data_IF_092892454377
#
_entry.id   IF_092892454377
#
_cell.length_a   1.000
_cell.length_b   1.000
_cell.length_c   1.000
_cell.angle_alpha   90.00
_cell.angle_beta   90.00
_cell.angle_gamma   90.00
#
_symmetry.space_group_name_H-M   'P 1'
#
loop_
_entity.id
_entity.type
_entity.pdbx_description
1 polymer ?
#
# COMPACT_ATOMS: atom_id res chain seq x y z
N UNK A 1 6.31 -7.02 -15.27
CA UNK A 1 7.15 -6.05 -14.60
C UNK A 1 7.62 -4.80 -15.35
N UNK A 2 7.49 -3.88 -15.39
CA UNK A 2 8.49 -2.33 -15.89
C UNK A 2 9.53 -2.34 -15.17
N UNK A 3 10.43 -1.66 -16.53
CA UNK A 3 11.90 -1.37 -16.24
C UNK A 3 12.19 0.34 -16.87
N UNK A 4 12.17 0.77 -15.73
CA UNK A 4 12.38 2.67 -15.92
C UNK A 4 14.69 3.22 -15.10
N UNK A 5 14.84 3.51 -16.00
CA UNK A 5 15.83 4.48 -15.27
C UNK A 5 15.44 5.29 -14.23
N UNK A 6 15.74 5.93 -13.23
CA UNK A 6 15.14 7.00 -12.44
C UNK A 6 16.16 7.96 -12.35
N UNK A 7 16.88 8.83 -12.56
CA UNK A 7 17.65 10.11 -12.41
C UNK A 7 16.93 10.65 -10.56
N UNK A 8 17.77 10.91 -9.43
CA UNK A 8 17.74 11.76 -8.23
C UNK A 8 19.00 12.19 -8.38
N UNK A 9 18.65 13.56 -8.37
CA UNK A 9 19.54 14.28 -7.25
C UNK A 9 19.95 13.69 -5.61
N UNK A 10 21.26 13.42 -5.67
CA UNK A 10 21.24 12.96 -4.36
C UNK A 10 22.97 13.84 -3.67
N UNK A 11 23.13 14.23 -2.28
CA UNK A 11 23.95 15.26 -2.00
C UNK A 11 24.88 15.96 -3.46
N UNK A 12 24.05 16.37 -4.58
CA UNK A 12 24.41 17.45 -5.58
C UNK A 12 24.88 16.33 -6.26
N UNK A 13 24.83 15.23 -6.56
CA UNK A 13 25.42 14.35 -7.58
C UNK A 13 23.99 13.46 -7.86
N UNK A 14 24.00 13.95 -9.53
CA UNK A 14 22.83 13.07 -10.51
C UNK A 14 23.31 11.76 -10.12
N UNK A 15 22.23 10.45 -9.45
CA UNK A 15 22.32 8.97 -9.75
C UNK A 15 21.18 8.58 -10.38
N UNK A 16 21.57 7.27 -11.09
CA UNK A 16 20.59 6.85 -11.92
C UNK A 16 20.66 5.47 -10.97
N UNK A 17 19.30 5.05 -10.90
CA UNK A 17 19.10 3.50 -10.40
C UNK A 17 18.25 3.01 -11.62
N UNK A 18 18.65 1.97 -12.14
CA UNK A 18 17.19 0.99 -12.51
C UNK A 18 16.49 0.22 -12.02
N UNK A 19 15.05 0.78 -12.16
CA UNK A 19 14.14 0.07 -11.37
C UNK A 19 13.35 -0.47 -11.99
N UNK A 20 13.13 -2.48 -11.42
CA UNK A 20 12.40 -2.53 -11.29
C UNK A 20 10.56 -2.81 -11.04
N UNK A 21 9.86 -2.61 -11.56
CA UNK A 21 8.27 -2.51 -10.83
C UNK A 21 7.54 -3.28 -11.70
N UNK A 22 5.90 -3.57 -10.94
CA UNK A 22 5.14 -3.66 -11.13
C UNK A 22 4.45 -2.01 -10.95
N UNK A 23 3.60 -1.65 -12.33
CA UNK A 23 2.54 -0.83 -12.16
C UNK A 23 1.34 -0.69 -10.63
N UNK A 24 1.22 0.09 -10.27
CA UNK A 24 0.14 0.18 -8.81
C UNK A 24 -1.13 -0.56 -9.50
N UNK A 25 -2.05 0.29 -10.41
CA UNK A 25 -2.77 -0.16 -11.03
C UNK A 25 -3.26 -1.43 -11.90
N UNK A 26 -2.05 -1.71 -12.35
CA UNK A 26 -2.09 -3.53 -12.59
C UNK A 26 -1.75 -4.37 -11.51
N UNK A 27 -1.44 -3.44 -10.20
CA UNK A 27 -1.54 -4.62 -8.94
C UNK A 27 -2.54 -4.68 -8.51
N UNK A 28 -3.22 -3.38 -8.40
CA UNK A 28 -4.31 -3.58 -7.82
C UNK A 28 -5.37 -4.09 -8.77
N UNK A 29 -5.73 -4.00 -9.75
CA UNK A 29 -6.63 -4.60 -10.98
C UNK A 29 -6.34 -5.98 -10.98
N UNK A 30 -5.75 -6.43 -10.95
CA UNK A 30 -5.11 -8.31 -10.97
C UNK A 30 -5.46 -8.62 -9.62
N UNK A 31 -5.32 -7.56 -8.35
CA UNK A 31 -6.00 -8.57 -7.38
C UNK A 31 -7.37 -7.88 -6.92
N UNK A 32 -8.29 -7.19 -7.61
CA UNK A 32 -9.77 -6.91 -7.58
C UNK A 32 -10.38 -8.02 -8.29
N UNK A 33 -9.46 -8.30 -9.66
CA UNK A 33 -10.08 -8.96 -10.30
C UNK A 33 -10.45 -10.57 -10.03
N UNK A 34 -9.12 -11.13 -8.91
CA UNK A 34 -9.46 -12.31 -8.58
C UNK A 34 -10.70 -12.11 -7.30
N UNK A 35 -11.57 -13.61 -8.26
CA UNK A 35 -12.67 -13.66 -8.23
C UNK A 35 -12.86 -14.13 -6.23
N UNK A 36 -11.70 -14.88 -5.93
CA UNK A 36 -11.63 -14.82 -4.45
C UNK A 36 -11.12 -13.51 -3.41
N UNK A 37 -10.68 -12.85 -3.43
CA UNK A 37 -9.70 -11.42 -3.03
C UNK A 37 -10.59 -10.35 -3.50
N UNK A 38 -11.00 -10.27 -4.79
CA UNK A 38 -11.83 -9.12 -4.84
C UNK A 38 -12.96 -9.11 -4.21
N UNK A 39 -13.89 -9.39 -3.99
CA UNK A 39 -15.13 -9.45 -3.00
C UNK A 39 -15.02 -9.13 -1.77
N UNK A 40 -13.72 -9.41 -1.06
CA UNK A 40 -13.16 -9.16 0.53
C UNK A 40 -13.26 -7.33 0.16
N UNK A 41 -12.88 -7.22 -0.94
CA UNK A 41 -12.23 -5.38 -0.64
C UNK A 41 -13.20 -4.67 -0.76
N UNK A 42 -12.68 -3.89 0.72
CA UNK A 42 -13.88 -2.82 1.26
C UNK A 42 -13.59 -1.25 0.82
N UNK A 43 -14.25 -0.72 0.18
CA UNK A 43 -14.51 0.83 -0.71
C UNK A 43 -15.10 1.75 0.52
N UNK A 44 -16.07 1.14 1.04
CA UNK A 44 -17.20 2.34 1.94
C UNK A 44 -16.40 2.82 2.96
N UNK A 45 -16.38 3.91 3.66
CA UNK A 45 -15.90 3.91 4.96
C UNK A 45 -16.45 3.55 6.07
N UNK A 46 -16.19 3.08 6.82
CA UNK A 46 -16.52 3.07 8.04
C UNK A 46 -16.52 3.46 9.34
N UNK A 47 -17.38 3.84 10.68
CA UNK A 47 -16.58 4.34 11.46
C UNK A 47 -16.77 3.46 12.93
N UNK A 48 -15.62 2.98 13.41
CA UNK A 48 -15.44 2.36 14.86
C UNK A 48 -15.50 2.97 15.96
N UNK A 49 -16.25 2.91 17.11
CA UNK A 49 -16.28 3.30 18.19
C UNK A 49 -15.97 2.29 19.32
N UNK A 50 -15.03 2.42 20.57
CA UNK A 50 -15.27 1.46 21.36
C UNK A 50 -15.31 2.39 22.66
N UNK A 51 -16.64 1.33 23.71
CA UNK A 51 -16.48 2.20 24.72
C UNK A 51 -14.98 1.99 25.85
N UNK A 52 -14.90 3.16 26.15
CA UNK A 52 -13.77 3.09 27.42
C UNK A 52 -14.08 2.90 29.19
N UNK A 53 -15.34 2.99 29.24
CA UNK A 53 -15.82 2.77 30.47
C UNK A 53 -16.64 4.21 30.76
N UNK A 54 -15.81 5.46 30.15
CA UNK A 54 -16.70 6.67 30.74
C UNK A 54 -17.70 7.08 28.90
N UNK A 55 -16.93 6.86 28.34
CA UNK A 55 -17.71 7.53 26.97
C UNK A 55 -17.03 6.63 25.74
N UNK A 56 -17.48 6.83 24.49
CA UNK A 56 -17.50 5.95 22.94
C UNK A 56 -16.20 6.63 22.61
N UNK A 57 -15.41 6.27 22.17
CA UNK A 57 -13.96 6.94 21.43
C UNK A 57 -13.93 6.22 20.21
N UNK A 58 -13.37 6.45 19.08
CA UNK A 58 -13.39 6.52 17.93
C UNK A 58 -11.98 5.93 17.43
N UNK A 59 -11.73 4.51 16.72
CA UNK A 59 -10.83 4.17 16.67
C UNK A 59 -10.64 3.41 15.53
N UNK A 60 -9.07 3.58 15.04
CA UNK A 60 -8.56 3.04 13.60
C UNK A 60 -8.49 1.89 13.93
N UNK A 61 -8.92 1.00 13.12
CA UNK A 61 -8.37 -0.35 12.39
C UNK A 61 -8.03 -0.83 11.68
N UNK A 62 -8.72 -0.41 10.79
CA UNK A 62 -8.56 -0.52 9.17
C UNK A 62 -8.37 1.18 8.63
N UNK A 63 -7.53 1.25 7.23
CA UNK A 63 -7.45 1.95 6.54
C UNK A 63 -9.12 3.07 5.94
N UNK A 64 -9.72 2.21 5.83
CA UNK A 64 -11.65 2.50 5.56
C UNK A 64 -11.99 2.94 6.50
N UNK A 65 -11.28 3.08 8.14
CA UNK A 65 -12.02 3.45 9.33
C UNK A 65 -11.60 4.36 9.74
N UNK A 66 -10.74 5.34 9.13
CA UNK A 66 -10.08 6.47 9.28
C UNK A 66 -11.02 7.80 8.20
N UNK A 67 -10.99 8.98 9.25
CA UNK A 67 -11.49 10.17 8.67
C UNK A 67 -11.10 10.56 7.44
N UNK A 68 -9.82 10.19 7.02
CA UNK A 68 -9.12 10.49 5.74
C UNK A 68 -10.07 9.75 4.58
N UNK A 69 -10.17 8.57 4.43
CA UNK A 69 -10.90 7.67 4.10
C UNK A 69 -12.42 8.08 3.36
N UNK A 70 -12.75 8.34 4.70
CA UNK A 70 -14.11 9.13 4.46
C UNK A 70 -14.21 10.40 3.72
N UNK A 71 -13.32 11.29 3.99
CA UNK A 71 -13.66 12.79 3.52
C UNK A 71 -12.81 12.85 1.67
N UNK A 72 -12.37 11.46 1.90
CA UNK A 72 -12.07 11.45 0.06
C UNK A 72 -13.75 11.70 -0.85
N UNK A 73 -13.46 11.76 -1.76
CA UNK A 73 -14.35 12.40 -2.84
C UNK A 73 -14.07 11.08 -3.51
N UNK A 74 -15.05 10.21 -3.48
CA UNK A 74 -16.04 9.18 -4.36
C UNK A 74 -14.86 7.45 -2.89
N UNK A 75 -14.50 6.58 -4.25
CA UNK A 75 -14.05 5.61 -3.25
C UNK A 75 -13.11 5.39 -3.80
N UNK A 76 -12.35 5.44 -2.34
CA UNK A 76 -11.01 5.56 -2.62
C UNK A 76 -9.82 4.32 -2.34
N UNK A 77 -9.26 4.45 -3.81
CA UNK A 77 -7.79 3.22 -3.76
C UNK A 77 -7.25 3.35 -2.83
N UNK A 78 -6.67 2.88 -1.66
CA UNK A 78 -5.59 2.96 -1.12
C UNK A 78 -4.39 2.27 -0.99
N UNK A 79 -3.09 2.57 -1.07
CA UNK A 79 -2.39 1.81 -0.84
C UNK A 79 -0.94 2.31 0.43
N UNK A 80 -0.49 1.04 1.09
CA UNK A 80 0.89 1.59 1.85
C UNK A 80 2.25 0.80 0.98
N UNK A 81 2.90 1.68 0.38
CA UNK A 81 4.47 1.96 0.12
C UNK A 81 5.33 2.15 1.32
N UNK A 82 5.91 0.54 1.57
CA UNK A 82 6.83 0.80 1.89
C UNK A 82 8.33 -0.47 1.55
N UNK A 83 9.67 0.07 2.25
CA UNK A 83 10.65 -0.75 1.95
C UNK A 83 11.42 -1.03 3.53
N UNK A 84 10.95 -2.65 2.38
CA UNK A 84 11.74 -3.78 3.92
C UNK A 84 12.89 -3.99 4.07
N UNK A 85 13.71 -3.27 4.82
CA UNK A 85 15.18 -2.98 4.72
C UNK A 85 15.98 -4.54 5.25
N UNK A 86 14.88 -5.58 5.95
CA UNK A 86 15.05 -6.64 6.19
C UNK A 86 15.07 -7.80 5.20
N UNK A 87 13.98 -7.54 4.19
CA UNK A 87 13.50 -8.54 3.41
C UNK A 87 15.05 -8.15 1.99
N UNK A 88 15.97 -8.15 2.65
CA UNK A 88 17.12 -8.01 1.34
C UNK A 88 16.89 -9.38 0.18
N UNK A 89 16.50 -8.67 -1.32
CA UNK A 89 16.90 -10.10 -1.97
C UNK A 89 18.45 -10.02 -3.08
N UNK A 90 18.67 -11.11 -2.69
CA UNK A 90 20.61 -11.41 -2.97
C UNK A 90 20.75 -11.70 -4.18
N UNK A 91 20.78 -11.35 -5.07
CA UNK A 91 21.26 -11.68 -6.84
C UNK A 91 22.20 -11.98 -7.40
N UNK A 92 23.17 -12.98 -6.87
CA UNK A 92 24.39 -12.87 -7.08
C UNK A 92 25.27 -11.90 -6.20
N UNK A 93 25.95 -10.91 -6.49
CA UNK A 93 26.78 -10.02 -6.13
C UNK A 93 25.85 -8.88 -5.64
N UNK A 94 24.46 -8.51 -6.57
CA UNK A 94 23.48 -7.64 -6.61
C UNK A 94 22.53 -7.75 -4.81
N UNK A 95 22.51 -6.39 -4.37
CA UNK A 95 21.42 -6.60 -3.45
C UNK A 95 20.69 -5.45 -3.96
N UNK A 96 19.46 -6.04 -3.87
CA UNK A 96 18.15 -5.42 -3.50
C UNK A 96 17.34 -5.51 -3.12
N UNK A 97 17.01 -3.84 -2.81
CA UNK A 97 16.27 -3.34 -1.82
C UNK A 97 14.60 -3.61 -2.19
N UNK A 98 14.24 -4.42 -1.74
CA UNK A 98 12.23 -4.27 -2.38
C UNK A 98 11.34 -3.04 -1.93
N UNK A 99 10.67 -2.57 -2.43
CA UNK A 99 9.77 -1.97 -2.15
C UNK A 99 8.60 -2.41 -2.58
N UNK A 100 7.28 -2.89 -1.57
CA UNK A 100 6.14 -3.48 -1.29
C UNK A 100 5.68 -2.88 -1.39
N UNK A 101 4.41 -2.89 -2.43
CA UNK A 101 3.30 -2.45 -2.39
C UNK A 101 1.74 -3.31 -1.53
N UNK A 102 1.04 -2.90 -0.77
CA UNK A 102 0.15 -3.01 0.16
C UNK A 102 -1.32 -2.67 -0.40
N UNK A 103 -1.98 -3.24 -0.88
CA UNK A 103 -3.66 -2.59 -1.41
C UNK A 103 -4.67 -2.60 0.25
N UNK A 104 -4.44 -1.42 0.68
CA UNK A 104 -5.46 -1.25 1.68
C UNK A 104 -6.46 -1.37 2.00
N UNK A 105 -7.19 -1.77 0.76
CA UNK A 105 -8.87 -1.98 0.61
C UNK A 105 -8.80 -3.49 1.14
N UNK A 106 -7.96 -4.38 1.44
CA UNK A 106 -7.75 -5.29 1.55
C UNK A 106 -7.95 -6.09 2.96
N UNK A 107 -8.50 -5.91 3.52
CA UNK A 107 -8.10 -6.92 5.54
C UNK A 107 -6.94 -7.84 5.49
N UNK A 108 -6.48 -6.88 6.30
CA UNK A 108 -4.68 -7.60 6.57
C UNK A 108 -5.01 -9.26 7.00
N UNK A 109 -6.05 -9.77 7.04
CA UNK A 109 -6.23 -11.37 7.46
C UNK A 109 -6.29 -12.23 5.91
N UNK A 110 -6.49 -11.60 4.86
CA UNK A 110 -6.56 -12.55 3.59
C UNK A 110 -5.32 -12.45 3.08
#
# INVERSE_FOLDING_TARGET
FEQTIISVLYRKEERQFDVHFHPLWDCATSLLSDPHIGPCAVFDAERLYKYNGNQFEQFIDEPWTADAFLNAQGKPLAFILYSDKTKLLTFGTAKAYPVVAQLTNLPVDI
#
